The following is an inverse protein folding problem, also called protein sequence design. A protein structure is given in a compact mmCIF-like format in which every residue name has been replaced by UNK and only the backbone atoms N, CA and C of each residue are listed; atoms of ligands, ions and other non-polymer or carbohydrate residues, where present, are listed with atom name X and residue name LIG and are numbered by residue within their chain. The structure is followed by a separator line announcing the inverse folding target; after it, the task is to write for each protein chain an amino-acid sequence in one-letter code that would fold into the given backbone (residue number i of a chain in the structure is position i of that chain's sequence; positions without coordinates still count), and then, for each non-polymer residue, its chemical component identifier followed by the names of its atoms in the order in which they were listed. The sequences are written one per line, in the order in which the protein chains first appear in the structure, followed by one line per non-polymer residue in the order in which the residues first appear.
data_IF_356123429619
#
_entry.id   IF_356123429619
#
_cell.length_a   1.000
_cell.length_b   1.000
_cell.length_c   1.000
_cell.angle_alpha   90.00
_cell.angle_beta   90.00
_cell.angle_gamma   90.00
#
_symmetry.space_group_name_H-M   'P 1'
#
loop_
_entity.id
_entity.type
_entity.pdbx_description
1 polymer ?
#
# COMPACT_ATOMS: atom_id res chain seq x y z
N UNK A 1 -25.52 -1.03 38.68
CA UNK A 1 -24.32 -1.28 38.37
C UNK A 1 -23.84 -2.16 37.84
N UNK A 2 -24.44 -3.24 37.42
CA UNK A 2 -24.26 -4.37 36.80
C UNK A 2 -24.71 -3.56 34.99
N UNK A 3 -25.47 -3.22 34.65
CA UNK A 3 -25.58 -2.31 33.23
C UNK A 3 -24.34 -1.74 32.97
N UNK A 4 -23.50 -1.15 33.15
CA UNK A 4 -22.62 0.06 32.65
C UNK A 4 -21.32 -1.10 32.50
N UNK A 5 -21.00 -2.11 33.09
CA UNK A 5 -19.62 -3.49 32.96
C UNK A 5 -19.83 -3.75 31.45
N UNK A 6 -21.64 -4.59 31.23
CA UNK A 6 -21.79 -4.78 30.08
C UNK A 6 -21.68 -4.42 28.91
N UNK A 7 -22.35 -3.15 28.87
CA UNK A 7 -22.13 -1.88 27.21
C UNK A 7 -21.14 -1.68 26.66
N UNK A 8 -19.61 -1.77 28.25
CA UNK A 8 -18.49 -1.33 28.00
C UNK A 8 -17.92 -2.77 27.66
N UNK A 9 -18.70 -4.11 27.86
CA UNK A 9 -17.50 -4.94 26.92
C UNK A 9 -18.01 -5.52 25.39
N UNK A 10 -19.44 -4.90 25.50
CA UNK A 10 -19.47 -4.18 23.61
C UNK A 10 -19.00 -3.68 23.02
N UNK A 11 -18.59 -2.58 23.83
CA UNK A 11 -17.66 -1.68 22.83
C UNK A 11 -15.96 -2.06 22.60
N UNK A 12 -15.90 -2.96 23.89
CA UNK A 12 -14.70 -3.59 23.57
C UNK A 12 -14.49 -4.56 22.29
N UNK A 13 -16.00 -5.69 22.06
CA UNK A 13 -15.32 -6.07 21.45
C UNK A 13 -15.78 -5.68 20.15
N UNK A 14 -16.43 -4.16 19.93
CA UNK A 14 -16.60 -3.98 19.15
C UNK A 14 -15.62 -3.49 18.19
N UNK A 15 -14.32 -3.31 19.51
CA UNK A 15 -12.84 -2.64 18.92
C UNK A 15 -11.92 -3.64 18.75
N UNK A 16 -12.64 -4.72 18.79
CA UNK A 16 -11.49 -6.04 19.12
C UNK A 16 -10.92 -6.62 17.68
N UNK A 17 -11.22 -5.52 16.53
CA UNK A 17 -10.64 -5.89 15.11
C UNK A 17 -10.82 -4.20 14.40
N UNK A 18 -10.04 -4.09 13.30
CA UNK A 18 -10.19 -3.44 12.48
C UNK A 18 -11.87 -3.24 11.65
N UNK A 19 -12.38 -4.33 11.42
CA UNK A 19 -14.19 -4.63 11.14
C UNK A 19 -14.57 -5.60 12.21
N UNK A 20 -15.12 -5.16 12.69
CA UNK A 20 -16.22 -6.66 13.22
C UNK A 20 -17.65 -6.58 12.70
N UNK A 21 -18.13 -7.55 12.99
CA UNK A 21 -18.92 -8.26 12.15
C UNK A 21 -19.76 -9.33 13.02
N UNK A 22 -21.15 -8.21 13.62
CA UNK A 22 -22.26 -9.30 14.41
C UNK A 22 -22.88 -9.99 13.42
N UNK A 23 -23.44 -11.11 13.42
CA UNK A 23 -23.88 -11.69 12.26
C UNK A 23 -24.68 -12.91 12.93
N UNK A 24 -25.94 -13.74 12.82
CA UNK A 24 -26.65 -14.52 13.26
C UNK A 24 -26.08 -15.61 12.36
N UNK A 25 -26.05 -16.63 12.67
CA UNK A 25 -25.91 -18.58 12.44
C UNK A 25 -25.89 -18.74 10.46
N UNK A 26 -26.85 -18.03 10.15
CA UNK A 26 -27.56 -18.22 8.97
C UNK A 26 -27.57 -16.54 7.90
N UNK A 27 -26.58 -16.23 8.63
CA UNK A 27 -26.28 -14.95 7.79
C UNK A 27 -24.97 -15.28 6.77
N UNK A 28 -25.73 -14.85 5.39
CA UNK A 28 -24.60 -14.86 4.49
C UNK A 28 -24.22 -13.18 4.60
N UNK A 29 -22.23 -13.56 5.01
CA UNK A 29 -21.72 -12.09 4.20
C UNK A 29 -21.72 -11.56 3.14
N UNK A 30 -22.39 -12.40 2.46
CA UNK A 30 -22.50 -11.84 0.81
C UNK A 30 -20.53 -11.13 0.20
N UNK A 31 -19.81 -12.14 0.54
CA UNK A 31 -18.65 -11.56 0.22
C UNK A 31 -17.76 -10.44 0.79
N UNK A 32 -18.41 -9.94 1.68
CA UNK A 32 -17.37 -8.91 2.96
C UNK A 32 -16.61 -9.38 3.36
N UNK A 33 -16.34 -10.81 4.01
CA UNK A 33 -15.44 -11.83 4.24
C UNK A 33 -14.12 -11.47 3.18
N UNK A 34 -14.73 -12.35 2.11
CA UNK A 34 -13.24 -12.10 0.74
C UNK A 34 -12.82 -10.83 0.88
N UNK A 35 -13.67 -9.63 1.07
CA UNK A 35 -13.25 -8.31 0.48
C UNK A 35 -12.23 -7.72 1.29
N UNK A 36 -12.48 -8.12 2.91
CA UNK A 36 -11.49 -7.69 3.96
C UNK A 36 -10.41 -8.92 3.57
N UNK A 37 -10.58 -10.15 3.70
CA UNK A 37 -9.13 -10.71 3.78
C UNK A 37 -8.07 -9.81 2.35
N UNK A 38 -8.77 -9.74 1.36
CA UNK A 38 -8.05 -9.50 0.00
C UNK A 38 -7.55 -7.88 0.69
N UNK A 39 -8.25 -7.08 1.18
CA UNK A 39 -7.56 -6.16 1.70
C UNK A 39 -6.60 -5.84 2.66
N UNK A 40 -6.69 -7.11 3.75
CA UNK A 40 -5.39 -7.34 4.50
C UNK A 40 -5.84 -6.99 5.74
N UNK A 41 -7.73 -6.29 6.02
CA UNK A 41 -7.76 -5.54 7.69
C UNK A 41 -8.09 -6.93 8.72
N UNK A 42 -7.29 -6.21 9.50
CA UNK A 42 -7.85 -6.96 10.82
C UNK A 42 -9.67 -7.59 11.33
N UNK A 43 -10.03 -7.96 10.69
CA UNK A 43 -11.55 -8.41 10.87
C UNK A 43 -12.19 -9.88 11.90
N UNK A 44 -13.13 -9.45 12.76
CA UNK A 44 -13.33 -10.29 13.41
C UNK A 44 -15.05 -10.86 12.84
N UNK A 45 -15.78 -11.83 13.12
CA UNK A 45 -16.88 -12.61 12.82
C UNK A 45 -17.69 -12.86 14.61
N UNK A 46 -18.60 -12.19 14.70
CA UNK A 46 -18.91 -12.63 16.25
C UNK A 46 -20.53 -13.18 15.79
N UNK A 47 -20.48 -14.49 15.82
CA UNK A 47 -21.84 -15.27 15.92
C UNK A 47 -22.70 -14.82 17.04
N UNK A 48 -24.32 -14.36 16.68
CA UNK A 48 -25.50 -14.50 17.64
C UNK A 48 -26.35 -15.60 17.65
N UNK A 49 -25.71 -16.50 18.15
CA UNK A 49 -26.84 -17.54 18.10
C UNK A 49 -27.94 -17.00 19.40
N UNK A 50 -29.55 -17.63 18.63
CA UNK A 50 -30.68 -17.29 19.44
C UNK A 50 -30.10 -18.26 20.40
N UNK A 51 -29.86 -19.46 20.66
CA UNK A 51 -29.86 -20.75 21.52
C UNK A 51 -29.50 -20.20 22.77
N UNK A 52 -28.90 -19.02 23.22
CA UNK A 52 -28.43 -18.87 24.39
C UNK A 52 -29.29 -17.69 25.01
N UNK A 53 -29.19 -17.54 26.56
CA UNK A 53 -29.71 -16.46 27.26
C UNK A 53 -28.74 -15.37 26.64
N UNK A 54 -27.30 -15.48 27.09
CA UNK A 54 -26.37 -14.54 26.84
C UNK A 54 -26.44 -13.74 25.23
N UNK A 55 -26.12 -14.60 24.08
CA UNK A 55 -26.40 -14.20 22.89
C UNK A 55 -27.78 -12.72 22.88
N UNK A 56 -28.76 -13.56 23.53
CA UNK A 56 -30.16 -12.86 23.20
C UNK A 56 -30.11 -11.36 24.08
N UNK A 57 -28.96 -11.25 25.42
CA UNK A 57 -28.15 -10.42 25.83
C UNK A 57 -27.59 -9.43 24.99
N UNK A 58 -27.07 -9.72 24.42
CA UNK A 58 -25.95 -9.23 23.65
C UNK A 58 -26.42 -8.57 22.75
N UNK A 59 -27.67 -9.59 22.03
CA UNK A 59 -28.09 -8.61 21.01
C UNK A 59 -28.72 -7.33 21.02
N UNK A 60 -29.71 -7.75 22.82
CA UNK A 60 -30.97 -6.02 23.21
C UNK A 60 -29.69 -5.15 23.61
N UNK A 61 -28.73 -5.22 24.34
CA UNK A 61 -27.67 -4.10 23.87
C UNK A 61 -27.13 -3.48 23.22
N UNK A 62 -26.88 -4.30 21.89
CA UNK A 62 -26.28 -3.62 20.53
C UNK A 62 -27.61 -2.99 19.79
N UNK A 63 -28.65 -3.85 19.77
CA UNK A 63 -29.94 -2.91 19.17
C UNK A 63 -30.24 -1.58 20.24
N UNK A 64 -30.17 -1.58 21.52
CA UNK A 64 -29.73 -0.31 22.48
C UNK A 64 -28.77 0.79 22.12
N UNK A 65 -27.69 0.19 21.57
CA UNK A 65 -25.98 1.09 20.97
C UNK A 65 -26.18 1.68 19.80
N UNK A 66 -26.68 1.06 18.81
CA UNK A 66 -26.91 1.06 17.12
C UNK A 66 -28.27 1.33 16.60
N UNK A 67 -29.25 1.53 17.47
CA UNK A 67 -30.58 1.95 17.15
C UNK A 67 -31.20 0.89 16.64
N UNK A 68 -30.04 -0.49 15.88
CA UNK A 68 -30.90 -0.96 14.67
C UNK A 68 -31.29 -2.45 15.08
N UNK A 69 -32.58 -3.00 14.74
CA UNK A 69 -33.44 -3.69 15.17
C UNK A 69 -33.00 -5.62 14.41
N UNK A 70 -32.13 -5.05 13.53
CA UNK A 70 -31.55 -6.59 12.59
C UNK A 70 -30.50 -6.90 12.58
N UNK A 71 -30.10 -7.95 12.41
CA UNK A 71 -28.39 -8.49 11.81
C UNK A 71 -28.42 -8.37 10.46
N UNK A 72 -27.20 -8.21 9.99
CA UNK A 72 -25.82 -8.18 10.37
C UNK A 72 -25.88 -6.70 10.95
N UNK A 73 -25.19 -6.18 12.01
CA UNK A 73 -24.69 -4.85 12.16
C UNK A 73 -22.41 -4.92 11.97
N UNK A 74 -22.37 -4.10 11.44
CA UNK A 74 -20.74 -3.94 11.30
C UNK A 74 -20.31 -2.74 11.76
N UNK A 75 -19.59 -3.16 12.36
CA UNK A 75 -18.36 -1.86 13.01
C UNK A 75 -17.53 -1.71 12.33
N UNK A 76 -16.72 -0.68 11.95
CA UNK A 76 -15.28 0.05 11.42
C UNK A 76 -14.58 0.82 12.15
N UNK A 77 -13.31 0.15 12.94
CA UNK A 77 -12.91 1.14 13.61
C UNK A 77 -13.50 1.55 14.96
N UNK A 78 -14.55 0.60 15.85
CA UNK A 78 -15.25 0.66 17.12
C UNK A 78 -16.28 1.88 16.33
N UNK A 79 -16.77 2.18 15.11
CA UNK A 79 -17.88 2.76 14.79
C UNK A 79 -18.57 2.23 14.23
N UNK A 80 -20.26 2.25 14.75
CA UNK A 80 -21.19 1.64 13.66
C UNK A 80 -21.26 2.07 12.23
N UNK A 81 -21.07 1.76 11.46
CA UNK A 81 -21.42 1.73 9.58
C UNK A 81 -23.02 1.15 9.33
N UNK A 82 -23.70 0.30 9.80
CA UNK A 82 -24.87 -0.23 9.37
C UNK A 82 -24.74 -1.41 9.41
N UNK A 83 -25.13 -2.07 8.07
CA UNK A 83 -25.24 -3.59 7.78
C UNK A 83 -24.36 -3.73 6.47
N UNK A 84 -24.25 -5.14 6.10
CA UNK A 84 -22.51 -5.48 5.13
C UNK A 84 -22.73 -4.36 3.77
N UNK A 85 -24.09 -4.31 3.39
CA UNK A 85 -24.00 -3.08 2.31
C UNK A 85 -22.91 -1.59 2.75
N UNK A 86 -24.08 -1.02 3.69
CA UNK A 86 -23.27 0.30 4.09
C UNK A 86 -21.70 0.19 4.45
N UNK A 87 -21.34 -1.10 5.18
CA UNK A 87 -19.63 -1.48 5.54
C UNK A 87 -19.16 -1.58 4.16
N UNK A 88 -19.13 -2.16 2.98
CA UNK A 88 -18.77 -1.89 2.12
C UNK A 88 -18.59 -1.06 1.48
N UNK A 89 -19.40 0.10 1.46
CA UNK A 89 -19.64 1.53 0.55
C UNK A 89 -18.30 2.22 1.51
N UNK A 90 -18.94 2.01 2.77
CA UNK A 90 -17.59 2.89 3.74
C UNK A 90 -16.48 2.34 3.37
N UNK A 91 -16.05 1.06 3.38
CA UNK A 91 -14.72 0.60 3.42
C UNK A 91 -13.84 0.99 1.38
N UNK A 92 -15.41 1.17 0.76
CA UNK A 92 -14.74 1.56 -0.55
C UNK A 92 -14.58 3.30 -0.61
N UNK A 93 -15.38 3.51 -0.34
CA UNK A 93 -14.81 5.49 0.16
C UNK A 93 -13.46 5.98 0.53
N UNK A 94 -13.35 5.03 1.74
CA UNK A 94 -12.62 5.07 2.45
C UNK A 94 -11.29 4.75 1.05
N UNK A 95 -11.27 3.82 0.63
CA UNK A 95 -10.58 3.03 0.38
C UNK A 95 -9.73 3.92 -1.20
N UNK A 96 -11.23 4.04 -1.71
CA UNK A 96 -11.06 5.33 -3.00
C UNK A 96 -10.42 6.44 -2.92
N UNK A 97 -10.09 7.36 -2.06
CA UNK A 97 -9.28 8.88 -1.53
C UNK A 97 -7.89 8.43 -1.38
N UNK A 98 -7.63 7.35 -0.60
CA UNK A 98 -6.11 6.90 -0.21
C UNK A 98 -5.49 6.73 -1.74
N UNK A 99 -6.04 5.97 -2.40
CA UNK A 99 -5.23 5.15 -3.78
C UNK A 99 -5.83 6.64 -4.55
N UNK A 100 -6.66 7.57 -4.55
CA UNK A 100 -6.53 8.19 -5.32
C UNK A 100 -5.38 9.27 -5.10
N UNK A 101 -5.20 9.84 -3.88
CA UNK A 101 -3.96 10.49 -3.72
C UNK A 101 -2.44 9.66 -4.17
N UNK A 102 -2.13 8.99 -3.14
CA UNK A 102 -0.72 7.77 -4.00
C UNK A 102 -1.20 7.95 -5.13
N UNK A 103 -1.75 7.67 -6.02
CA UNK A 103 -1.90 7.77 -7.64
C UNK A 103 -1.01 9.03 -7.83
N UNK A 104 -1.89 10.26 -7.45
CA UNK A 104 -1.15 11.68 -7.89
C UNK A 104 0.18 12.04 -7.71
N UNK A 105 0.18 11.93 -6.48
CA UNK A 105 1.76 12.01 -5.73
C UNK A 105 2.91 10.85 -6.63
N UNK A 106 2.44 9.50 -6.86
CA UNK A 106 3.16 8.75 -8.06
C UNK A 106 3.20 9.13 -8.98
N UNK A 107 2.10 10.17 -9.80
CA UNK A 107 2.71 10.48 -10.93
C UNK A 107 3.68 11.94 -11.19
N UNK A 108 2.82 12.47 -10.35
CA UNK A 108 3.93 13.74 -9.53
C UNK A 108 5.41 13.91 -9.42
N UNK A 109 6.07 12.61 -8.99
CA UNK A 109 7.23 12.08 -8.88
C UNK A 109 8.16 11.47 -10.37
N UNK A 110 7.15 11.37 -11.42
CA UNK A 110 7.98 11.35 -12.86
C UNK A 110 8.26 12.92 -13.32
N UNK A 111 8.08 14.23 -12.12
CA UNK A 111 8.03 15.21 -13.49
C UNK A 111 9.32 15.89 -12.79
N UNK A 112 10.51 15.20 -11.92
CA UNK A 112 11.69 15.73 -11.79
C UNK A 112 12.41 14.80 -12.91
N UNK A 113 11.98 13.73 -13.38
CA UNK A 113 12.64 12.38 -13.39
C UNK A 113 12.52 13.24 -15.39
N UNK A 114 11.37 13.37 -15.86
CA UNK A 114 11.25 14.58 -17.11
C UNK A 114 11.98 15.52 -17.65
N UNK A 115 11.60 16.54 -16.41
CA UNK A 115 12.74 17.63 -16.75
C UNK A 115 14.05 17.39 -16.33
N UNK A 116 14.68 16.70 -15.78
CA UNK A 116 15.83 16.46 -15.56
C UNK A 116 16.61 15.64 -17.39
N UNK A 117 15.71 14.72 -17.50
CA UNK A 117 16.01 13.95 -18.68
C UNK A 117 16.28 15.19 -20.16
N UNK A 118 15.43 15.94 -19.64
CA UNK A 118 14.82 16.53 -20.91
C UNK A 118 15.91 17.79 -21.03
N UNK A 119 16.52 18.28 -19.71
CA UNK A 119 17.18 19.11 -19.46
C UNK A 119 18.55 18.59 -20.11
N UNK A 120 19.24 17.18 -19.96
CA UNK A 120 20.29 16.85 -20.45
C UNK A 120 20.74 16.86 -21.64
N UNK A 121 19.44 17.03 -22.67
CA UNK A 121 19.64 17.12 -23.90
C UNK A 121 19.43 18.73 -24.45
N UNK A 122 19.85 19.54 -23.48
CA UNK A 122 20.11 21.26 -24.15
C UNK A 122 21.29 21.72 -23.17
N UNK A 123 22.35 20.64 -22.82
CA UNK A 123 23.36 21.09 -22.47
C UNK A 123 23.68 21.50 -21.11
N UNK A 124 22.79 21.79 -19.90
CA UNK A 124 23.09 22.26 -18.61
C UNK A 124 23.64 20.98 -17.73
N UNK A 125 25.46 21.18 -17.74
CA UNK A 125 26.33 20.53 -17.44
C UNK A 125 25.51 19.95 -16.09
N UNK A 126 24.90 20.11 -15.11
CA UNK A 126 24.21 19.41 -13.76
C UNK A 126 23.39 18.77 -13.73
N UNK A 127 22.73 18.79 -15.15
CA UNK A 127 20.91 17.96 -15.54
C UNK A 127 20.97 16.92 -15.02
N UNK A 128 22.35 16.16 -15.87
CA UNK A 128 22.75 14.41 -15.86
C UNK A 128 22.90 14.13 -14.07
N UNK A 129 23.76 15.02 -13.35
CA UNK A 129 23.64 14.78 -11.91
C UNK A 129 22.39 15.12 -11.43
N UNK A 130 21.46 16.00 -11.43
CA UNK A 130 20.86 15.85 -10.93
C UNK A 130 19.36 14.38 -11.08
N UNK A 131 19.14 14.29 -12.66
CA UNK A 131 18.76 13.05 -13.00
C UNK A 131 19.33 11.94 -12.46
N UNK A 132 20.51 11.45 -12.50
CA UNK A 132 20.73 11.04 -11.35
C UNK A 132 21.11 10.59 -9.85
N UNK A 133 20.84 11.72 -9.48
CA UNK A 133 20.76 11.79 -7.67
C UNK A 133 19.45 11.79 -7.10
N UNK A 134 18.15 11.88 -8.24
CA UNK A 134 16.82 11.91 -8.28
C UNK A 134 16.54 10.77 -8.03
N UNK A 135 17.12 9.91 -9.36
CA UNK A 135 16.43 8.40 -9.87
C UNK A 135 17.44 7.77 -8.59
N UNK A 136 18.22 7.62 -7.94
CA UNK A 136 19.16 7.24 -6.46
C UNK A 136 17.86 7.50 -5.13
N UNK A 137 17.73 8.33 -5.19
CA UNK A 137 16.78 9.15 -4.11
C UNK A 137 15.45 7.85 -4.40
N UNK A 138 14.89 8.00 -5.06
CA UNK A 138 13.65 7.20 -5.40
C UNK A 138 13.71 5.83 -5.35
N UNK A 139 15.09 5.06 -6.30
CA UNK A 139 15.15 3.95 -5.62
C UNK A 139 15.24 3.26 -4.43
N UNK A 140 16.17 4.33 -4.03
CA UNK A 140 16.17 3.94 -2.75
C UNK A 140 14.89 4.24 -1.74
N UNK A 141 14.05 4.88 -1.31
CA UNK A 141 13.02 4.97 -1.57
C UNK A 141 11.90 4.05 -1.71
N UNK A 142 11.88 3.17 -2.91
CA UNK A 142 11.12 2.29 -3.06
C UNK A 142 11.76 0.68 -2.69
N UNK A 143 12.89 0.45 -1.83
CA UNK A 143 13.48 -0.14 -1.35
C UNK A 143 12.95 -0.38 0.27
N UNK A 144 12.72 0.66 0.66
CA UNK A 144 12.50 0.70 1.85
C UNK A 144 11.00 0.71 2.05
N UNK A 145 9.86 0.27 1.19
CA UNK A 145 8.62 0.04 1.15
C UNK A 145 8.72 -1.39 2.02
N UNK A 146 9.34 -3.01 1.58
CA UNK A 146 9.79 -3.55 1.80
C UNK A 146 10.15 -3.78 2.98
N UNK A 147 10.59 -2.87 3.72
CA UNK A 147 11.75 -3.31 5.24
C UNK A 147 10.24 -2.87 5.92
N UNK A 148 9.64 -1.72 5.36
CA UNK A 148 8.14 -1.61 6.29
C UNK A 148 6.91 -2.78 6.11
N UNK A 149 7.31 -2.97 5.26
CA UNK A 149 6.20 -4.06 5.22
C UNK A 149 6.89 -5.68 5.73
N UNK A 150 7.87 -6.16 5.62
CA UNK A 150 8.39 -7.01 6.40
C UNK A 150 8.55 -7.01 7.97
N UNK A 151 8.62 -5.32 8.68
CA UNK A 151 8.27 -4.74 9.98
C UNK A 151 6.63 -5.36 10.46
N UNK A 152 5.79 -5.20 9.44
CA UNK A 152 4.22 -5.45 10.14
C UNK A 152 3.62 -6.81 9.98
N UNK A 153 4.67 -7.66 9.41
CA UNK A 153 3.87 -9.33 9.29
C UNK A 153 4.66 -10.02 10.28
N UNK A 154 4.22 -10.76 10.84
CA UNK A 154 4.31 -11.84 12.03
C UNK A 154 5.17 -12.69 11.29
N UNK A 155 6.41 -12.94 11.87
CA UNK A 155 6.95 -14.42 10.76
C UNK A 155 7.87 -14.06 9.18
N UNK A 156 7.74 -12.46 9.39
CA UNK A 156 8.70 -11.84 8.00
C UNK A 156 10.08 -13.18 7.80
N UNK A 157 10.17 -13.75 6.90
CA UNK A 157 11.37 -13.65 5.96
C UNK A 157 12.82 -12.79 6.80
N UNK A 158 13.87 -12.61 7.11
CA UNK A 158 14.96 -12.05 6.98
C UNK A 158 15.55 -11.25 5.53
N UNK A 159 15.37 -12.50 4.92
CA UNK A 159 15.95 -11.70 3.40
C UNK A 159 14.92 -10.68 2.95
N UNK A 160 13.79 -10.38 3.52
CA UNK A 160 13.46 -9.29 2.76
C UNK A 160 13.54 -7.72 3.36
N UNK A 161 14.37 -7.86 4.88
CA UNK A 161 15.42 -6.60 5.03
C UNK A 161 16.48 -6.46 4.64
N UNK A 162 17.15 -7.78 4.14
CA UNK A 162 18.42 -7.99 2.76
C UNK A 162 17.99 -7.38 1.85
N UNK A 163 17.18 -7.66 1.24
CA UNK A 163 16.61 -7.39 -0.76
C UNK A 163 16.10 -5.67 -0.13
N UNK A 164 15.58 -5.45 0.42
CA UNK A 164 15.09 -4.18 0.49
C UNK A 164 16.48 -2.74 1.08
N UNK A 165 17.50 -3.32 1.01
CA UNK A 165 18.32 -2.16 1.19
C UNK A 165 19.37 -2.25 -0.12
N UNK A 166 18.91 -3.50 -1.01
CA UNK A 166 19.87 -3.57 -1.63
C UNK A 166 19.79 -2.39 -2.82
N UNK A 167 18.51 -2.02 -3.40
CA UNK A 167 17.93 -0.89 -4.22
C UNK A 167 19.01 0.90 -3.54
N UNK A 168 19.10 0.76 -2.17
CA UNK A 168 20.06 1.93 -1.49
C UNK A 168 21.12 1.94 -2.52
N UNK A 169 21.75 0.80 -1.88
CA UNK A 169 23.43 0.34 -2.48
C UNK A 169 23.66 0.74 -3.32
N UNK A 170 23.02 0.20 -4.64
CA UNK A 170 23.04 0.25 -5.79
C UNK A 170 22.88 1.34 -6.27
N UNK A 171 21.84 2.51 -5.59
CA UNK A 171 21.66 3.52 -6.29
C UNK A 171 22.57 4.50 -5.67
N UNK A 172 23.16 4.35 -4.39
CA UNK A 172 24.60 5.30 -4.15
C UNK A 172 25.91 5.08 -4.73
N UNK A 173 26.03 3.24 -4.89
CA UNK A 173 26.80 3.52 -5.74
C UNK A 173 27.46 3.70 -7.16
N UNK A 174 26.18 4.18 -8.13
CA UNK A 174 25.72 4.52 -9.17
C UNK A 174 26.46 6.36 -9.20
N UNK A 175 26.07 6.80 -8.05
CA UNK A 175 26.64 8.66 -7.90
C UNK A 175 27.92 8.65 -7.31
N UNK A 176 28.64 7.38 -7.20
CA UNK A 176 30.22 7.52 -7.10
C UNK A 176 30.61 7.49 -8.61
N UNK A 177 30.59 7.02 -9.61
CA UNK A 177 30.59 6.60 -10.99
C UNK A 177 30.65 7.98 -11.78
N UNK A 178 30.71 8.47 -12.94
CA UNK A 178 30.31 9.43 -13.83
C UNK A 178 29.31 9.14 -14.34
N UNK A 179 28.50 10.26 -14.88
CA UNK A 179 26.58 9.46 -15.07
C UNK A 179 26.14 9.04 -15.90
N UNK A 180 27.36 8.70 -17.71
CA UNK A 180 27.28 8.23 -17.95
C UNK A 180 27.34 6.99 -17.60
N UNK A 181 28.06 6.02 -16.91
CA UNK A 181 27.71 4.90 -16.12
C UNK A 181 26.54 4.97 -15.38
N UNK A 182 26.73 5.61 -14.71
CA UNK A 182 25.20 5.94 -13.35
C UNK A 182 24.35 5.61 -13.49
N UNK A 183 23.41 6.12 -14.83
CA UNK A 183 22.55 5.78 -15.48
C UNK A 183 21.65 4.97 -15.74
N UNK A 184 22.67 4.08 -16.29
CA UNK A 184 22.09 2.72 -16.97
C UNK A 184 22.11 1.92 -15.52
N UNK A 185 22.92 1.97 -14.81
CA UNK A 185 23.04 1.38 -13.31
C UNK A 185 21.79 1.79 -12.73
N UNK A 186 21.35 2.78 -12.56
CA UNK A 186 20.42 3.39 -11.87
C UNK A 186 19.25 2.40 -12.52
N UNK A 187 18.60 2.48 -13.85
CA UNK A 187 18.11 2.13 -14.82
C UNK A 187 17.88 0.54 -14.58
N UNK A 188 18.90 -0.02 -14.53
CA UNK A 188 18.64 -1.55 -14.23
C UNK A 188 18.57 -1.92 -13.00
N UNK A 189 18.86 -1.17 -11.66
CA UNK A 189 18.26 -0.84 -10.48
C UNK A 189 17.06 -1.29 -10.36
N UNK A 190 16.32 -0.44 -11.18
CA UNK A 190 14.89 -0.23 -10.76
C UNK A 190 14.07 -1.47 -11.73
N UNK A 191 14.73 -1.94 -12.83
CA UNK A 191 14.20 -2.90 -13.72
C UNK A 191 14.49 -4.11 -12.55
N UNK A 192 15.72 -4.12 -12.06
CA UNK A 192 16.33 -5.46 -11.18
C UNK A 192 15.09 -5.76 -9.90
N UNK A 193 14.75 -4.59 -9.41
CA UNK A 193 13.55 -4.55 -8.55
C UNK A 193 12.52 -4.67 -8.78
N UNK A 194 11.85 -3.84 -10.12
CA UNK A 194 10.52 -4.59 -10.30
C UNK A 194 10.43 -6.28 -10.28
N UNK A 195 11.72 -6.86 -11.15
CA UNK A 195 11.65 -8.01 -11.14
C UNK A 195 11.78 -8.86 -10.14
N UNK A 196 12.49 -8.07 -8.86
CA UNK A 196 12.23 -8.70 -7.50
C UNK A 196 11.40 -8.99 -6.92
N UNK A 197 10.05 -7.87 -7.45
CA UNK A 197 9.08 -7.55 -6.49
C UNK A 197 8.07 -8.71 -7.35
N UNK A 198 8.40 -9.04 -8.51
CA UNK A 198 7.39 -9.73 -8.68
C UNK A 198 7.69 -11.20 -9.03
N UNK A 199 8.25 -11.68 -8.47
CA UNK A 199 8.70 -13.07 -7.83
C UNK A 199 8.72 -13.61 -6.51
N UNK A 200 9.39 -12.62 -5.59
CA UNK A 200 9.43 -12.59 -4.26
C UNK A 200 8.09 -11.93 -3.31
N UNK A 201 7.89 -10.78 -3.90
CA UNK A 201 6.80 -10.22 -3.49
C UNK A 201 5.34 -9.92 -4.34
N UNK A 202 5.55 -10.93 -5.25
CA UNK A 202 3.95 -11.40 -5.97
C UNK A 202 2.06 -11.33 -4.81
N UNK A 203 2.15 -10.81 -4.54
CA UNK A 203 1.36 -11.15 -3.52
C UNK A 203 1.58 -9.77 -1.80
N UNK A 204 2.62 -9.05 -2.02
CA UNK A 204 2.77 -8.63 -0.92
C UNK A 204 2.28 -6.73 -0.75
N UNK A 205 1.97 -6.67 -2.46
CA UNK A 205 1.12 -5.45 -2.25
C UNK A 205 -0.57 -5.30 -2.88
N UNK A 206 -1.02 -4.59 -2.76
CA UNK A 206 -2.28 -4.59 -3.04
C UNK A 206 -2.19 -4.66 -4.92
N UNK A 207 -2.87 -5.26 -5.82
CA UNK A 207 -3.04 -4.90 -7.35
C UNK A 207 -2.70 -3.74 -8.12
N UNK A 208 -3.45 -2.77 -7.59
CA UNK A 208 -3.54 -1.38 -7.72
C UNK A 208 -2.16 -0.68 -7.70
N UNK A 209 -1.58 -0.78 -6.60
CA UNK A 209 -0.15 -0.50 -6.64
C UNK A 209 1.01 -0.87 -7.11
N UNK A 210 0.60 -1.98 -7.53
CA UNK A 210 1.68 -3.08 -7.99
C UNK A 210 1.54 -2.61 -9.62
N UNK A 211 -0.11 -2.20 -10.62
CA UNK A 211 0.06 -1.68 -11.39
C UNK A 211 0.57 0.10 -11.71
N UNK A 212 0.34 0.78 -10.68
CA UNK A 212 1.38 1.89 -10.52
C UNK A 212 2.77 2.16 -10.67
N UNK A 213 3.17 1.14 -9.65
CA UNK A 213 4.60 1.17 -9.75
C UNK A 213 5.29 0.05 -11.20
N UNK A 214 4.46 -0.62 -12.19
CA UNK A 214 4.80 -0.90 -13.50
C UNK A 214 4.87 0.62 -14.27
N UNK A 215 4.24 1.51 -14.08
CA UNK A 215 4.07 2.61 -15.10
C UNK A 215 5.25 3.79 -14.38
N UNK A 216 4.94 3.81 -13.41
CA UNK A 216 6.35 4.99 -12.82
C UNK A 216 7.68 4.03 -13.00
N UNK A 217 7.61 3.24 -12.80
CA UNK A 217 9.17 2.45 -13.21
C UNK A 217 9.70 2.55 -14.99
N UNK A 218 8.35 2.25 -15.32
CA UNK A 218 8.45 2.18 -16.81
C UNK A 218 9.21 3.89 -17.16
N UNK A 219 8.46 4.33 -16.80
CA UNK A 219 8.47 6.32 -16.94
C UNK A 219 9.75 6.58 -16.57
N UNK A 220 10.22 6.32 -15.02
CA UNK A 220 11.31 6.66 -14.50
C UNK A 220 12.98 5.69 -15.42
N UNK A 221 12.85 4.74 -16.02
CA UNK A 221 13.81 4.11 -16.56
C UNK A 221 13.47 4.51 -18.30
N UNK A 222 12.80 4.96 -18.67
CA UNK A 222 12.69 5.62 -19.95
C UNK A 222 13.30 7.00 -19.77
N UNK A 223 13.18 7.90 -18.98
CA UNK A 223 13.73 9.17 -18.85
C UNK A 223 15.56 9.06 -18.13
N UNK A 224 15.95 7.75 -17.14
CA UNK A 224 17.07 7.72 -17.32
C UNK A 224 17.85 7.22 -19.00
N UNK A 225 17.22 6.24 -19.41
CA UNK A 225 17.62 5.97 -20.94
C UNK A 225 17.79 7.28 -21.68
N UNK A 226 16.77 8.31 -21.24
CA UNK A 226 16.91 9.20 -22.55
C UNK A 226 17.94 9.81 -22.32
N UNK A 227 17.99 10.49 -21.14
CA UNK A 227 19.04 11.47 -20.69
C UNK A 227 20.47 10.75 -20.72
N UNK A 228 20.35 9.24 -20.81
CA UNK A 228 22.12 8.54 -20.90
C UNK A 228 22.29 8.52 -22.29
N UNK A 229 21.22 8.32 -23.37
CA UNK A 229 21.83 8.12 -24.65
C UNK A 229 22.13 9.74 -25.01
N UNK A 230 21.75 10.97 -24.57
CA UNK A 230 22.00 12.02 -24.82
C UNK A 230 23.52 12.35 -23.87
N UNK A 231 24.01 11.62 -23.32
CA UNK A 231 25.96 11.57 -22.78
C UNK A 231 26.56 10.37 -24.00
N UNK A 232 25.79 9.57 -25.14
CA UNK A 232 26.58 9.24 -25.85
C UNK A 232 27.19 10.08 -26.78
N UNK A 233 28.64 9.35 -27.22
CA UNK A 233 29.67 10.53 -28.01
C UNK A 233 29.05 10.66 -29.16
N UNK A 234 27.87 10.04 -29.60
CA UNK A 234 27.56 9.86 -31.73
C UNK A 234 26.04 10.82 -31.23
N UNK A 235 25.95 11.84 -30.45
CA UNK A 235 24.58 12.39 -30.02
C UNK A 235 25.03 13.79 -30.06
N UNK A 236 26.65 14.61 -30.53
CA UNK A 236 27.05 15.56 -30.46
C UNK A 236 26.83 16.47 -29.47
N UNK A 237 26.53 16.11 -28.21
CA UNK A 237 26.88 17.41 -27.11
C UNK A 237 28.02 17.15 -26.21
N UNK A 238 28.85 16.74 -26.85
CA UNK A 238 30.06 16.62 -25.97
C UNK A 238 31.19 17.56 -26.31
#
# INVERSE_FOLDING_TARGET
MFFMAGDEDLRQLARSADVVVFHSPVTDLGGLDEQLEESGHNWRAIEMGMGSSESREQFRRLKAMTGRGTLPQVFVEGRFVGGLQAAKASLNERAGGSTAAAGWMGYLGLLPFLATAIGVWFGPAWAAGWLAAYGAVILSFIGAIYWGLAMSRPGASPEWFYASVVPALVAWAALLVPAIVGLPVIAAGFIGWRVWESREAAGALPRWFRRLRTVLTSGAVLALVGGWLALLPFTGTG
#
